data_IF_942008128490
#
_entry.id   IF_942008128490
#
_cell.length_a   1.000
_cell.length_b   1.000
_cell.length_c   1.000
_cell.angle_alpha   90.00
_cell.angle_beta   90.00
_cell.angle_gamma   90.00
#
_symmetry.space_group_name_H-M   'P 1'
#
loop_
_entity.id
_entity.type
_entity.pdbx_description
1 polymer ?
#
# COMPACT_ATOMS: atom_id res chain seq x y z
N UNK A 1 34.17 2.78 21.00
CA UNK A 1 33.50 2.85 22.06
C UNK A 1 32.41 1.65 22.39
N UNK A 2 32.76 0.43 22.78
CA UNK A 2 31.20 -0.12 23.43
C UNK A 2 30.52 0.39 24.45
N UNK A 3 29.02 -0.17 23.50
CA UNK A 3 28.20 0.88 24.81
C UNK A 3 28.01 0.23 25.55
N UNK A 4 27.95 0.53 27.06
CA UNK A 4 28.12 -0.14 28.36
C UNK A 4 26.76 -0.76 28.74
N UNK A 5 26.68 -2.15 28.72
CA UNK A 5 25.04 -2.52 29.26
C UNK A 5 24.14 -2.79 27.89
N UNK A 6 24.48 -2.27 26.21
CA UNK A 6 23.93 -3.21 25.77
C UNK A 6 24.84 -4.73 25.24
N UNK A 7 23.75 -5.41 25.09
CA UNK A 7 24.23 -6.62 24.80
C UNK A 7 24.12 -7.20 23.43
N UNK A 8 22.83 -6.88 22.64
CA UNK A 8 22.41 -6.61 21.18
C UNK A 8 21.50 -6.04 20.45
N UNK A 9 21.69 -5.60 19.27
CA UNK A 9 20.93 -4.69 19.18
C UNK A 9 20.79 -5.34 17.22
N UNK A 10 19.31 -5.03 17.10
CA UNK A 10 19.15 -5.04 15.44
C UNK A 10 18.71 -4.35 15.02
N UNK A 11 18.94 -3.56 13.95
CA UNK A 11 18.27 -2.44 13.25
C UNK A 11 17.28 -3.33 11.83
N UNK A 12 16.32 -2.34 11.69
CA UNK A 12 15.12 -2.86 10.72
C UNK A 12 14.83 -1.34 10.50
N UNK A 13 15.64 -1.19 8.78
CA UNK A 13 15.25 -0.13 8.04
C UNK A 13 14.19 -0.05 6.93
N UNK A 14 12.92 0.26 7.47
CA UNK A 14 11.79 0.42 6.04
C UNK A 14 11.69 1.90 5.78
N UNK A 15 10.84 2.16 4.97
CA UNK A 15 11.11 3.50 4.25
C UNK A 15 10.95 4.82 4.65
N UNK A 16 10.21 4.46 5.77
CA UNK A 16 9.68 6.27 6.50
C UNK A 16 10.02 5.75 8.28
N UNK A 17 10.79 4.68 8.66
CA UNK A 17 10.28 4.51 9.71
C UNK A 17 11.64 3.03 9.97
N UNK A 18 12.49 3.20 10.82
CA UNK A 18 13.93 2.45 11.37
C UNK A 18 13.37 2.03 12.99
N UNK A 19 13.21 0.70 13.34
CA UNK A 19 12.98 -0.19 14.49
C UNK A 19 14.11 -0.52 14.96
N UNK A 20 14.26 -0.23 15.84
CA UNK A 20 15.71 -0.79 16.73
C UNK A 20 14.82 -1.88 17.97
N UNK A 21 15.48 -3.35 17.94
CA UNK A 21 15.71 -4.38 19.04
C UNK A 21 16.22 -4.28 19.41
N UNK A 22 16.66 -3.76 21.17
CA UNK A 22 17.95 -3.64 21.57
C UNK A 22 17.63 -4.68 22.80
N UNK A 23 18.89 -5.57 23.11
CA UNK A 23 18.94 -6.54 24.68
C UNK A 23 20.04 -5.27 25.63
N UNK A 24 19.44 -5.02 26.60
CA UNK A 24 20.18 -4.32 27.89
C UNK A 24 20.56 -4.76 29.03
N UNK A 25 21.73 -4.93 29.18
CA UNK A 25 21.46 -5.46 31.01
C UNK A 25 21.71 -3.96 31.45
N UNK A 26 21.30 -4.67 33.01
CA UNK A 26 20.67 -3.07 33.90
C UNK A 26 22.53 -3.41 34.66
N UNK A 27 22.88 -2.31 35.49
CA UNK A 27 23.69 -2.72 36.65
C UNK A 27 23.81 -3.74 37.15
N UNK A 28 22.47 -4.21 38.26
CA UNK A 28 22.41 -5.02 38.17
C UNK A 28 22.47 -6.74 37.77
N UNK A 29 22.92 -6.74 36.51
CA UNK A 29 22.73 -8.10 35.40
C UNK A 29 21.20 -8.47 34.91
N UNK A 30 20.23 -7.84 35.33
CA UNK A 30 18.83 -8.06 35.02
C UNK A 30 18.99 -7.42 33.26
N UNK A 31 18.40 -8.54 32.53
CA UNK A 31 18.23 -8.15 31.12
C UNK A 31 16.70 -7.59 31.12
N UNK A 32 16.78 -6.86 29.72
CA UNK A 32 15.70 -6.39 29.38
C UNK A 32 15.47 -6.00 27.37
N UNK A 33 14.27 -6.12 26.79
CA UNK A 33 13.96 -5.35 25.73
C UNK A 33 13.85 -4.47 25.51
N UNK A 34 14.14 -3.87 24.86
CA UNK A 34 14.03 -2.18 24.02
C UNK A 34 13.30 -2.06 23.10
N UNK A 35 12.55 -2.04 22.39
CA UNK A 35 12.10 -1.68 21.00
C UNK A 35 11.96 -0.28 20.77
N UNK A 36 12.48 0.39 19.93
CA UNK A 36 12.12 1.74 19.78
C UNK A 36 12.07 1.82 18.32
N UNK A 37 10.67 2.61 17.77
CA UNK A 37 10.17 3.08 16.46
C UNK A 37 11.11 4.68 16.39
N UNK A 38 12.05 4.70 15.09
CA UNK A 38 11.97 5.80 14.53
C UNK A 38 11.53 6.50 13.87
N UNK A 39 10.61 7.30 13.46
CA UNK A 39 9.90 8.08 12.54
C UNK A 39 10.76 8.87 12.05
N UNK A 40 10.98 9.34 10.65
CA UNK A 40 11.22 9.84 9.69
C UNK A 40 10.16 11.26 9.66
N UNK A 41 10.25 12.70 10.21
CA UNK A 41 9.06 13.41 10.19
C UNK A 41 9.65 14.51 8.69
N UNK A 42 8.85 14.63 7.78
CA UNK A 42 9.08 15.50 6.42
C UNK A 42 9.94 16.91 6.71
N UNK A 43 9.92 17.30 8.26
CA UNK A 43 10.97 18.89 8.04
C UNK A 43 11.50 19.11 9.54
N UNK A 44 12.56 17.78 9.36
CA UNK A 44 13.73 17.85 10.24
C UNK A 44 13.62 17.34 11.44
N UNK A 45 12.90 16.36 11.87
CA UNK A 45 12.79 15.74 13.35
C UNK A 45 12.85 14.39 12.99
N UNK A 46 13.15 13.59 14.17
CA UNK A 46 12.92 12.14 14.22
C UNK A 46 12.21 11.86 15.56
N UNK A 47 10.69 11.71 15.09
CA UNK A 47 9.75 10.91 16.56
C UNK A 47 10.10 9.67 16.91
N UNK A 48 10.41 9.62 18.43
CA UNK A 48 10.76 8.58 18.70
C UNK A 48 9.91 7.93 19.92
N UNK A 49 9.23 6.60 19.47
CA UNK A 49 8.77 5.86 20.26
C UNK A 49 9.63 4.90 21.01
N UNK A 50 9.25 4.67 22.69
CA UNK A 50 10.11 3.10 22.82
C UNK A 50 9.27 2.69 23.79
N UNK A 51 9.37 1.42 24.16
CA UNK A 51 8.97 0.14 24.60
C UNK A 51 9.94 -0.73 25.46
N UNK A 52 9.87 -0.76 26.43
CA UNK A 52 10.86 -1.63 27.41
C UNK A 52 9.92 -2.84 27.73
N UNK A 53 10.43 -3.90 27.74
CA UNK A 53 9.94 -5.30 28.33
C UNK A 53 10.81 -6.04 28.76
N UNK A 54 10.44 -6.08 30.42
CA UNK A 54 11.74 -6.72 31.35
C UNK A 54 11.43 -8.33 31.23
N UNK A 55 12.59 -9.06 31.56
CA UNK A 55 12.80 -10.42 30.96
C UNK A 55 11.72 -11.37 31.93
N UNK A 56 11.05 -10.39 33.81
CA UNK A 56 9.98 -11.52 34.35
C UNK A 56 8.27 -11.24 33.20
N UNK A 57 8.11 -10.13 32.18
CA UNK A 57 6.95 -10.02 31.58
C UNK A 57 6.64 -10.63 29.90
N UNK A 58 8.74 -10.71 29.63
CA UNK A 58 8.97 -11.34 27.95
C UNK A 58 8.02 -12.57 27.63
N UNK A 59 7.84 -13.53 28.23
CA UNK A 59 7.23 -14.25 28.03
C UNK A 59 5.64 -13.97 27.69
N UNK A 60 4.98 -13.94 28.38
CA UNK A 60 3.68 -13.24 28.11
C UNK A 60 3.44 -12.00 27.04
N UNK A 61 4.47 -11.04 27.01
CA UNK A 61 4.70 -10.11 26.02
C UNK A 61 4.61 -10.42 24.27
N UNK A 62 5.63 -11.58 24.18
CA UNK A 62 5.88 -12.52 22.96
C UNK A 62 4.23 -13.48 22.36
N UNK A 63 3.94 -13.93 23.32
CA UNK A 63 2.05 -14.57 23.28
C UNK A 63 1.34 -14.11 22.57
N UNK A 64 1.60 -12.57 23.40
CA UNK A 64 0.32 -11.17 23.34
C UNK A 64 0.79 -10.87 21.81
N UNK A 65 2.15 -10.38 21.37
CA UNK A 65 2.69 -9.84 20.34
C UNK A 65 2.47 -10.85 19.15
N UNK A 66 2.49 -13.05 19.22
CA UNK A 66 2.80 -13.29 18.13
C UNK A 66 1.15 -13.61 17.64
N UNK A 67 0.06 -13.67 18.53
CA UNK A 67 -1.04 -13.70 18.39
C UNK A 67 -1.70 -12.84 17.49
N UNK A 68 -1.15 -11.52 17.85
CA UNK A 68 -1.66 -10.17 17.10
C UNK A 68 -0.98 -10.21 15.86
N UNK A 69 0.08 -10.39 15.49
CA UNK A 69 0.24 -11.35 14.29
C UNK A 69 -0.25 -11.92 12.95
N UNK A 70 -0.67 -13.52 14.46
CA UNK A 70 -1.31 -14.18 13.52
C UNK A 70 -2.79 -13.99 13.28
N UNK A 71 -3.32 -12.77 13.96
CA UNK A 71 -4.56 -11.95 13.41
C UNK A 71 -4.02 -11.23 12.61
N UNK A 72 -3.50 -10.10 12.34
CA UNK A 72 -2.79 -9.84 11.30
C UNK A 72 -3.06 -10.29 9.94
N UNK A 73 -2.35 -11.46 9.85
CA UNK A 73 -2.27 -12.43 8.66
C UNK A 73 -3.70 -12.41 8.26
N UNK A 74 -4.57 -13.28 9.24
CA UNK A 74 -5.86 -14.02 8.87
C UNK A 74 -7.01 -12.58 8.23
N UNK A 75 -6.84 -11.54 8.64
CA UNK A 75 -7.46 -10.04 8.09
C UNK A 75 -7.03 -10.01 7.32
N UNK A 76 -5.77 -9.63 6.54
CA UNK A 76 -5.11 -9.69 5.43
C UNK A 76 -5.76 -10.61 4.23
N UNK A 77 -5.86 -11.82 4.64
CA UNK A 77 -6.22 -12.99 3.85
C UNK A 77 -7.92 -12.57 3.68
N UNK A 78 -8.40 -12.12 4.38
CA UNK A 78 -9.92 -12.11 4.63
C UNK A 78 -10.37 -11.12 3.53
N UNK A 79 -9.39 -9.69 3.99
CA UNK A 79 -9.85 -8.69 2.92
C UNK A 79 -9.46 -8.84 1.52
N UNK A 80 -8.93 -9.32 0.96
CA UNK A 80 -8.54 -9.65 -0.12
C UNK A 80 -9.50 -10.81 -1.04
N UNK A 81 -10.00 -11.91 -0.38
CA UNK A 81 -11.31 -12.92 -0.81
C UNK A 81 -12.41 -11.86 -1.34
N UNK A 82 -12.50 -11.14 -0.21
CA UNK A 82 -14.04 -9.70 -0.40
C UNK A 82 -13.46 -8.81 -1.60
N UNK A 83 -12.68 -8.46 -1.62
CA UNK A 83 -12.39 -7.04 -2.60
C UNK A 83 -12.43 -7.89 -4.09
N UNK A 84 -12.06 -9.24 -4.24
CA UNK A 84 -12.04 -10.60 -5.49
C UNK A 84 -13.49 -10.63 -5.59
N UNK A 85 -14.57 -11.11 -4.48
CA UNK A 85 -15.85 -11.82 -4.84
C UNK A 85 -16.75 -10.66 -5.44
N UNK A 86 -16.28 -9.13 -4.78
CA UNK A 86 -17.13 -7.83 -5.45
C UNK A 86 -17.12 -7.53 -6.59
N UNK A 87 -15.84 -8.70 -7.19
CA UNK A 87 -15.56 -7.89 -8.74
C UNK A 87 -16.46 -8.58 -9.74
N UNK A 88 -16.51 -9.87 -9.40
CA UNK A 88 -17.61 -11.44 -9.95
C UNK A 88 -18.85 -10.68 -10.10
N UNK A 89 -19.43 -10.06 -8.73
CA UNK A 89 -20.94 -10.10 -9.10
C UNK A 89 -21.19 -9.28 -10.02
N UNK A 90 -20.14 -8.07 -10.10
CA UNK A 90 -20.67 -7.19 -10.73
C UNK A 90 -20.95 -6.83 -12.31
N UNK A 91 -20.38 -8.09 -12.70
CA UNK A 91 -20.03 -8.46 -14.12
C UNK A 91 -21.65 -9.49 -14.90
N UNK A 92 -22.10 -9.80 -13.61
CA UNK A 92 -23.53 -10.66 -14.30
C UNK A 92 -24.59 -9.79 -14.19
N UNK A 93 -24.93 -8.88 -13.90
CA UNK A 93 -26.20 -8.43 -14.04
C UNK A 93 -26.27 -7.02 -15.56
N UNK A 94 -25.55 -7.40 -16.15
CA UNK A 94 -26.03 -6.95 -17.36
C UNK A 94 -25.66 -7.76 -18.58
N UNK A 95 -27.37 -8.59 -18.92
CA UNK A 95 -27.74 -9.61 -20.00
C UNK A 95 -28.97 -10.04 -19.63
N UNK A 96 -29.99 -8.88 -19.96
CA UNK A 96 -31.26 -9.02 -20.44
C UNK A 96 -31.92 -7.99 -20.73
N UNK A 97 -31.93 -7.59 -22.17
CA UNK A 97 -33.17 -6.36 -22.70
C UNK A 97 -32.95 -7.14 -23.87
N UNK A 98 -34.49 -7.57 -24.28
CA UNK A 98 -34.63 -7.98 -25.74
C UNK A 98 -34.97 -6.67 -26.48
N UNK A 99 -34.05 -6.60 -27.67
CA UNK A 99 -34.31 -5.76 -28.72
C UNK A 99 -35.54 -6.27 -29.59
N UNK A 100 -36.66 -5.50 -29.15
CA UNK A 100 -37.38 -5.47 -30.54
C UNK A 100 -37.10 -4.84 -31.78
N UNK A 101 -37.50 -5.42 -32.50
CA UNK A 101 -36.70 -4.37 -34.27
C UNK A 101 -38.14 -3.39 -34.41
N UNK A 102 -37.44 -2.62 -35.08
CA UNK A 102 -38.32 -1.11 -35.43
C UNK A 102 -38.79 -1.76 -36.63
N UNK A 103 -40.17 -1.14 -36.93
CA UNK A 103 -40.42 -0.85 -38.64
C UNK A 103 -40.22 0.06 -38.52
N UNK A 104 -40.35 -0.15 -39.90
CA UNK A 104 -39.78 0.98 -41.45
C UNK A 104 -41.37 1.52 -41.97
N UNK A 105 -41.66 3.01 -41.76
CA UNK A 105 -42.68 3.63 -42.67
C UNK A 105 -42.25 4.99 -43.09
N UNK A 106 -42.03 4.89 -44.24
CA UNK A 106 -41.39 6.16 -45.15
C UNK A 106 -42.06 7.42 -44.48
N UNK A 107 -41.43 8.47 -45.38
CA UNK A 107 -42.01 9.72 -45.91
C UNK A 107 -41.27 11.13 -46.14
N UNK A 108 -40.25 11.19 -47.31
CA UNK A 108 -40.55 12.23 -47.75
C UNK A 108 -39.76 13.71 -47.86
N UNK A 109 -39.44 14.17 -47.87
CA UNK A 109 -39.11 15.72 -48.23
C UNK A 109 -38.29 16.61 -47.01
N UNK A 110 -37.74 17.39 -46.80
CA UNK A 110 -37.28 18.45 -47.84
C UNK A 110 -35.67 19.40 -47.76
N UNK A 111 -34.90 19.77 -47.97
CA UNK A 111 -34.25 21.05 -48.06
C UNK A 111 -33.37 21.29 -46.77
N UNK A 112 -32.08 21.27 -47.21
CA UNK A 112 -31.00 22.22 -47.42
C UNK A 112 -30.60 23.08 -45.89
N UNK A 113 -29.14 23.52 -45.61
CA UNK A 113 -28.42 24.34 -46.35
C UNK A 113 -26.99 23.95 -45.70
N UNK A 114 -26.42 24.83 -45.79
CA UNK A 114 -24.81 24.98 -45.09
C UNK A 114 -24.37 25.91 -43.64
N UNK A 115 -23.20 26.12 -43.50
CA UNK A 115 -22.68 26.51 -42.23
C UNK A 115 -21.82 26.09 -41.40
N UNK A 116 -21.13 26.14 -40.47
CA UNK A 116 -19.41 26.90 -41.40
C UNK A 116 -18.87 26.76 -39.55
N UNK A 117 -17.48 27.16 -39.59
CA UNK A 117 -16.49 27.23 -38.70
C UNK A 117 -15.97 26.01 -37.66
N UNK A 118 -14.71 25.41 -37.85
CA UNK A 118 -13.64 26.06 -37.01
C UNK A 118 -13.51 26.34 -35.63
N UNK A 119 -12.14 24.64 -35.16
CA UNK A 119 -11.21 25.41 -34.22
C UNK A 119 -11.02 23.85 -34.01
N UNK A 120 -9.66 23.06 -34.20
CA UNK A 120 -8.49 23.57 -33.85
C UNK A 120 -7.82 23.36 -32.42
N UNK A 121 -6.71 22.32 -32.50
CA UNK A 121 -5.43 22.39 -31.43
C UNK A 121 -5.06 20.77 -31.57
N UNK A 122 -4.41 20.04 -32.11
CA UNK A 122 -2.55 19.78 -32.43
C UNK A 122 -2.12 19.36 -31.65
N UNK A 123 -1.97 18.08 -31.74
CA UNK A 123 -0.56 17.08 -31.86
C UNK A 123 0.56 17.77 -31.67
N UNK A 124 0.96 17.23 -30.61
CA UNK A 124 3.02 17.10 -30.56
C UNK A 124 2.94 15.46 -29.31
N UNK A 125 2.79 14.77 -30.29
CA UNK A 125 3.66 13.39 -30.12
C UNK A 125 5.69 13.51 -30.27
N UNK A 126 6.22 13.09 -28.78
CA UNK A 126 7.58 13.51 -29.09
C UNK A 126 8.02 11.85 -29.00
N UNK A 127 9.51 11.53 -29.88
CA UNK A 127 9.59 9.97 -30.22
C UNK A 127 10.60 9.48 -29.21
N UNK A 128 10.54 8.10 -29.16
CA UNK A 128 11.67 7.15 -28.60
C UNK A 128 12.58 6.99 -29.15
N UNK A 129 13.71 7.06 -28.46
CA UNK A 129 15.39 6.96 -28.08
C UNK A 129 15.57 5.52 -28.26
N UNK A 130 16.29 4.95 -29.30
CA UNK A 130 16.87 3.87 -28.73
C UNK A 130 17.83 3.23 -28.29
N UNK A 131 18.43 2.06 -27.70
CA UNK A 131 19.49 1.51 -27.03
C UNK A 131 20.86 1.53 -27.78
N UNK A 132 21.43 1.31 -26.79
CA UNK A 132 23.11 0.56 -27.50
C UNK A 132 23.51 -0.03 -26.85
N UNK A 133 24.02 -1.36 -26.87
CA UNK A 133 24.69 -2.57 -26.45
C UNK A 133 26.12 -2.02 -26.57
N UNK A 134 26.93 -2.38 -25.60
CA UNK A 134 28.01 -2.69 -25.18
C UNK A 134 28.83 -4.21 -24.91
N UNK A 135 30.05 -4.39 -25.64
CA UNK A 135 30.50 -5.43 -25.79
C UNK A 135 31.36 -5.79 -24.60
#
# INVERSE_FOLDING_TARGET
MGIRGEVFTTQIQAENRTYFFNVKENTRGDVFLQIVESKSTEGTGFDRHAIVVFEEELRQFMTGFDDSLRFMEKYRRAKSKKTRSVRTVSKDRQGDVKREKPVNRDTRNSIKVADGNNRASLFKKKPRVKSVKKK
#
